data_IF_694044321855
#
_entry.id   IF_694044321855
#
_cell.length_a   1.000
_cell.length_b   1.000
_cell.length_c   1.000
_cell.angle_alpha   90.00
_cell.angle_beta   90.00
_cell.angle_gamma   90.00
#
_symmetry.space_group_name_H-M   'P 1'
#
loop_
_entity.id
_entity.type
_entity.pdbx_description
1 polymer ?
#
# COMPACT_ATOMS: atom_id res chain seq x y z
N UNK A 1 -18.58 -13.12 13.57
CA UNK A 1 -17.12 -12.15 13.09
C UNK A 1 -18.11 -10.84 12.06
N UNK A 2 -17.46 -9.62 12.36
CA UNK A 2 -17.86 -9.20 11.41
C UNK A 2 -18.33 -9.12 9.45
N UNK A 3 -18.85 -8.88 8.77
CA UNK A 3 -19.13 -8.70 7.41
C UNK A 3 -18.23 -7.66 7.13
N UNK A 4 -16.67 -7.95 6.08
CA UNK A 4 -15.84 -6.83 5.77
C UNK A 4 -16.13 -6.92 3.97
N UNK A 5 -16.45 -5.46 3.71
CA UNK A 5 -16.49 -5.81 1.66
C UNK A 5 -15.38 -4.91 1.54
N UNK A 6 -14.58 -4.64 0.91
CA UNK A 6 -13.90 -3.97 0.40
C UNK A 6 -14.00 -3.61 -1.15
N UNK A 7 -14.62 -2.15 -0.87
CA UNK A 7 -14.69 -1.23 -2.73
C UNK A 7 -14.03 -0.64 -2.87
N UNK A 8 -13.38 -1.08 -4.53
CA UNK A 8 -12.28 -0.16 -5.05
C UNK A 8 -11.91 -0.70 -6.36
N UNK A 9 -11.28 0.52 -7.12
CA UNK A 9 -11.22 -0.15 -8.73
C UNK A 9 -10.46 -1.44 -8.81
N UNK A 10 -11.01 -2.04 -9.94
CA UNK A 10 -10.03 -3.29 -10.87
C UNK A 10 -8.69 -3.14 -10.80
N UNK A 11 -7.85 -2.76 -9.55
CA UNK A 11 -6.37 -2.15 -9.90
C UNK A 11 -6.12 -2.94 -8.34
N UNK A 12 -4.92 -2.69 -7.67
CA UNK A 12 -4.02 -2.77 -6.78
C UNK A 12 -4.18 -1.13 -5.79
N UNK A 13 -3.43 -0.87 -6.29
CA UNK A 13 -4.10 0.75 -5.65
C UNK A 13 -3.86 0.94 -4.36
N UNK A 14 -4.31 1.93 -4.05
CA UNK A 14 -5.14 2.58 -2.32
C UNK A 14 -5.70 1.36 -1.60
N UNK A 15 -6.53 0.28 -2.36
CA UNK A 15 -7.39 -0.57 -1.65
C UNK A 15 -6.67 -1.94 -1.28
N UNK A 16 -4.77 -2.50 -2.08
CA UNK A 16 -4.53 -3.31 -2.07
C UNK A 16 -4.01 -3.25 -0.32
N UNK A 17 -3.74 -2.42 0.21
CA UNK A 17 -3.44 -2.34 1.72
C UNK A 17 -4.12 -3.14 2.53
N UNK A 18 -5.43 -2.41 2.27
CA UNK A 18 -6.40 -3.05 2.90
C UNK A 18 -6.71 -4.83 2.90
N UNK A 19 -6.79 -5.04 1.53
CA UNK A 19 -7.02 -6.49 1.04
C UNK A 19 -5.55 -7.49 1.58
N UNK A 20 -4.36 -6.58 2.32
CA UNK A 20 -3.59 -7.80 2.30
C UNK A 20 -3.28 -7.73 4.28
N UNK A 21 -3.78 -6.36 4.49
CA UNK A 21 -4.12 -6.50 6.22
C UNK A 21 -5.26 -7.38 6.46
N UNK A 22 -6.38 -7.53 5.67
CA UNK A 22 -7.38 -8.85 6.01
C UNK A 22 -6.97 -9.82 5.77
N UNK A 23 -6.38 -10.27 4.77
CA UNK A 23 -5.17 -11.84 4.19
C UNK A 23 -4.45 -11.95 5.52
N UNK A 24 -3.42 -11.30 5.83
CA UNK A 24 -2.92 -11.66 7.23
C UNK A 24 -3.58 -12.03 8.16
N UNK A 25 -4.72 -11.24 8.28
CA UNK A 25 -5.23 -11.77 9.47
C UNK A 25 -6.44 -13.03 9.33
N UNK A 26 -6.45 -13.64 8.09
CA UNK A 26 -7.15 -14.71 7.28
C UNK A 26 -8.48 -14.57 7.53
N UNK A 27 -8.67 -12.65 7.61
CA UNK A 27 -10.11 -12.40 7.85
C UNK A 27 -10.68 -12.43 6.60
N UNK A 28 -11.79 -13.40 6.03
CA UNK A 28 -12.37 -12.87 5.10
C UNK A 28 -13.40 -11.96 4.93
N UNK A 29 -13.32 -11.57 3.53
CA UNK A 29 -13.90 -10.20 2.70
C UNK A 29 -14.62 -10.32 1.53
N UNK A 30 -15.40 -9.53 1.15
CA UNK A 30 -16.01 -9.58 -0.23
C UNK A 30 -15.14 -8.79 -0.81
N UNK A 31 -14.25 -9.07 -2.10
CA UNK A 31 -13.71 -7.76 -3.27
C UNK A 31 -14.29 -7.32 -3.83
N UNK A 32 -14.88 -6.27 -3.64
CA UNK A 32 -15.89 -5.54 -4.64
C UNK A 32 -15.14 -4.39 -5.40
N UNK A 33 -14.76 -4.91 -6.89
CA UNK A 33 -14.09 -4.42 -7.86
C UNK A 33 -14.91 -3.36 -8.30
N UNK A 34 -14.72 -2.40 -8.90
CA UNK A 34 -14.93 -1.23 -9.68
C UNK A 34 -14.89 -0.94 -11.32
N UNK A 35 -15.44 -1.48 -11.84
CA UNK A 35 -14.86 -0.97 -13.61
C UNK A 35 -14.98 1.13 -13.84
N UNK A 36 -14.09 1.23 -14.92
CA UNK A 36 -14.42 2.62 -14.77
C UNK A 36 -15.50 3.26 -15.10
N UNK A 37 -16.47 2.34 -16.20
CA UNK A 37 -17.29 2.35 -16.69
C UNK A 37 -18.56 2.49 -15.69
N UNK A 38 -18.72 1.84 -14.39
CA UNK A 38 -19.30 1.40 -13.32
C UNK A 38 -19.12 3.03 -12.71
N UNK A 39 -18.13 3.64 -12.27
CA UNK A 39 -17.63 4.30 -11.57
C UNK A 39 -18.67 5.57 -11.26
N UNK A 40 -18.98 6.20 -12.20
CA UNK A 40 -20.06 7.28 -12.47
C UNK A 40 -21.50 6.38 -11.20
N UNK A 41 -21.59 5.69 -11.90
CA UNK A 41 -22.98 5.20 -10.89
C UNK A 41 -22.78 4.50 -9.02
N UNK A 42 -21.49 4.42 -8.95
CA UNK A 42 -21.24 3.84 -7.63
C UNK A 42 -20.63 5.43 -6.77
N UNK A 43 -19.86 6.41 -7.47
CA UNK A 43 -19.48 7.57 -7.02
C UNK A 43 -20.89 8.35 -5.89
N UNK A 44 -21.68 8.57 -6.62
CA UNK A 44 -22.80 9.15 -5.24
C UNK A 44 -22.97 8.10 -3.86
N UNK A 45 -23.03 6.68 -4.32
CA UNK A 45 -23.62 5.86 -3.57
C UNK A 45 -22.14 5.92 -2.27
N UNK A 46 -20.95 6.36 -2.44
CA UNK A 46 -19.98 6.30 -1.46
C UNK A 46 -19.75 7.48 -0.66
N UNK A 47 -19.37 7.19 0.78
CA UNK A 47 -19.46 8.67 1.70
C UNK A 47 -18.82 9.90 1.02
N UNK A 48 -17.67 9.93 0.13
CA UNK A 48 -17.06 10.78 0.21
C UNK A 48 -17.27 11.34 -1.58
N UNK A 49 -17.54 10.62 -2.20
CA UNK A 49 -17.24 10.30 -3.43
C UNK A 49 -15.94 9.91 -4.19
N UNK A 50 -15.68 8.93 -3.30
CA UNK A 50 -14.03 8.43 -3.37
C UNK A 50 -14.05 6.98 -3.00
N UNK A 51 -13.25 6.33 -3.71
CA UNK A 51 -12.88 4.78 -3.15
C UNK A 51 -11.22 4.66 -3.21
N UNK A 52 -10.57 4.10 -1.95
CA UNK A 52 -11.10 2.68 -1.29
C UNK A 52 -12.43 3.35 0.28
N UNK A 53 -13.52 2.20 0.19
CA UNK A 53 -14.04 2.24 1.40
C UNK A 53 -14.09 0.85 1.59
N UNK A 54 -14.34 0.64 2.80
CA UNK A 54 -14.39 -0.42 3.83
C UNK A 54 -15.84 -0.50 4.28
N UNK A 55 -16.72 -1.60 4.09
CA UNK A 55 -17.86 -1.73 4.56
C UNK A 55 -17.59 -2.77 5.94
N UNK A 56 -18.28 -2.48 6.94
CA UNK A 56 -18.37 -3.03 8.18
C UNK A 56 -20.13 -3.42 8.77
N UNK A 57 -20.10 -4.73 8.97
CA UNK A 57 -22.00 -4.57 9.05
C UNK A 57 -22.92 -3.73 8.22
N UNK A 58 -22.52 -3.54 6.95
CA UNK A 58 -23.36 -2.62 6.46
C UNK A 58 -22.43 -0.89 6.61
N UNK A 59 -21.48 -0.37 7.58
CA UNK A 59 -21.44 0.77 7.65
C UNK A 59 -20.51 1.10 6.68
N UNK A 60 -20.16 1.94 6.12
CA UNK A 60 -19.32 2.36 4.79
C UNK A 60 -18.13 3.52 5.51
N UNK A 61 -16.86 3.33 5.47
CA UNK A 61 -15.92 3.67 5.96
C UNK A 61 -15.16 4.16 5.09
N UNK A 62 -14.62 5.50 5.00
CA UNK A 62 -14.00 6.52 3.66
C UNK A 62 -12.59 6.09 4.25
N UNK A 63 -11.57 6.47 3.29
CA UNK A 63 -10.01 6.81 3.10
C UNK A 63 -9.09 5.43 3.34
N UNK A 64 -7.63 5.01 2.91
CA UNK A 64 -7.00 4.07 2.98
C UNK A 64 -6.35 3.47 4.46
N UNK A 65 -5.81 5.14 4.77
CA UNK A 65 -4.56 4.92 6.12
C UNK A 65 -5.38 4.73 7.43
N UNK A 66 -6.74 5.62 7.86
CA UNK A 66 -7.84 5.12 9.07
C UNK A 66 -7.95 3.98 8.63
N UNK A 67 -8.46 3.08 8.03
CA UNK A 67 -8.71 1.85 7.18
C UNK A 67 -7.93 0.77 8.15
N UNK A 68 -6.28 0.84 7.68
CA UNK A 68 -5.47 0.17 7.18
C UNK A 68 -5.38 0.25 8.68
N UNK A 69 -5.10 1.36 9.64
CA UNK A 69 -5.02 1.47 11.04
C UNK A 69 -5.84 0.49 12.25
N UNK A 70 -6.85 0.86 12.09
CA UNK A 70 -8.11 0.16 12.25
C UNK A 70 -8.19 -1.17 11.94
N UNK A 71 -7.92 -2.19 11.14
CA UNK A 71 -7.58 -3.32 10.68
C UNK A 71 -6.23 -4.31 11.20
N UNK A 72 -5.33 -3.30 11.02
CA UNK A 72 -3.76 -3.43 12.38
C UNK A 72 -4.40 -3.99 13.05
N UNK A 73 -4.65 -2.75 13.86
CA UNK A 73 -5.27 -2.56 15.63
C UNK A 73 -5.78 -3.96 15.83
N UNK A 74 -6.67 -4.80 15.30
CA UNK A 74 -7.50 -6.17 15.28
C UNK A 74 -6.64 -7.79 14.88
N UNK A 75 -5.48 -7.07 13.80
CA UNK A 75 -4.80 -8.20 13.64
C UNK A 75 -3.36 -8.05 14.03
N UNK A 76 -2.98 -7.09 15.52
CA UNK A 76 -1.62 -7.02 15.93
C UNK A 76 -0.48 -6.57 15.18
N UNK A 77 -0.97 -5.86 14.03
CA UNK A 77 -0.02 -5.10 13.69
C UNK A 77 0.45 -4.00 13.75
N UNK A 78 -0.77 -2.98 15.06
CA UNK A 78 -0.32 -1.84 15.67
C UNK A 78 1.12 -1.89 16.68
N UNK A 79 0.93 -0.68 17.15
CA UNK A 79 1.75 -1.02 18.38
C UNK A 79 1.24 -0.80 19.56
N UNK A 80 2.28 -1.32 19.97
CA UNK A 80 1.70 -1.56 21.53
C UNK A 80 1.45 -0.43 22.69
N UNK A 81 2.49 0.76 22.21
CA UNK A 81 2.29 2.20 23.02
C UNK A 81 1.86 3.29 21.59
N UNK A 82 1.54 4.69 21.96
CA UNK A 82 1.88 5.60 21.50
C UNK A 82 3.11 5.66 20.68
N UNK A 83 4.00 5.68 21.04
CA UNK A 83 5.52 6.12 20.73
C UNK A 83 5.76 4.56 19.95
N UNK A 84 5.02 3.74 20.09
CA UNK A 84 5.36 2.72 18.73
C UNK A 84 4.15 3.40 17.60
N UNK A 85 3.10 3.22 17.73
CA UNK A 85 2.63 3.78 16.71
C UNK A 85 2.38 5.46 15.65
N UNK A 86 3.03 6.22 16.83
CA UNK A 86 3.47 6.91 16.24
C UNK A 86 5.03 7.20 15.33
N UNK A 87 5.83 5.86 15.21
CA UNK A 87 6.79 5.48 14.60
C UNK A 87 5.85 4.83 13.27
N UNK A 88 5.21 4.16 13.65
CA UNK A 88 4.35 3.41 12.43
C UNK A 88 3.45 4.28 11.47
N UNK A 89 2.76 5.53 11.59
CA UNK A 89 2.74 6.62 10.97
C UNK A 89 2.95 7.01 10.28
N UNK A 90 4.13 7.31 11.11
CA UNK A 90 5.42 8.25 10.35
C UNK A 90 6.36 7.75 9.32
N UNK A 91 6.43 6.30 8.87
CA UNK A 91 6.71 5.56 7.94
C UNK A 91 5.45 5.36 7.08
N UNK A 92 4.16 5.00 7.53
CA UNK A 92 3.27 5.33 6.28
C UNK A 92 2.93 6.44 5.36
N UNK A 93 2.80 7.40 6.72
CA UNK A 93 2.70 9.19 5.76
C UNK A 93 4.15 9.47 4.85
N UNK A 94 5.23 9.32 4.93
CA UNK A 94 5.91 9.02 4.14
C UNK A 94 6.42 8.13 2.87
N UNK A 95 5.21 7.45 2.98
CA UNK A 95 4.51 6.58 1.63
C UNK A 95 3.55 6.89 0.76
N UNK A 96 2.68 7.72 1.99
CA UNK A 96 1.85 8.19 1.51
C UNK A 96 2.31 9.26 0.43
N UNK A 97 2.64 10.43 1.14
CA UNK A 97 3.90 11.78 0.42
C UNK A 97 3.94 11.49 -1.11
N UNK A 98 5.24 10.51 -1.15
CA UNK A 98 6.12 9.33 -2.43
C UNK A 98 4.97 9.35 -3.04
N UNK A 99 3.77 8.45 -2.38
CA UNK A 99 2.30 8.42 -3.59
C UNK A 99 2.12 9.31 -4.05
N UNK A 100 1.74 10.66 -3.29
CA UNK A 100 0.79 11.67 -3.90
C UNK A 100 1.89 12.11 -5.10
N UNK A 101 2.77 12.65 -5.01
CA UNK A 101 3.81 13.14 -5.54
C UNK A 101 3.93 12.26 -6.77
N UNK A 102 3.62 10.66 -6.92
CA UNK A 102 3.75 9.98 -8.21
C UNK A 102 2.68 10.14 -8.70
N UNK A 103 1.63 10.34 -8.03
CA UNK A 103 0.18 10.93 -8.95
C UNK A 103 0.27 12.19 -8.94
N UNK A 104 1.10 13.15 -8.57
CA UNK A 104 0.78 14.75 -9.31
C UNK A 104 1.68 14.82 -10.43
N UNK A 105 2.66 13.87 -10.88
CA UNK A 105 3.26 13.79 -11.66
C UNK A 105 2.33 12.96 -13.11
N UNK A 106 1.75 11.99 -12.70
CA UNK A 106 0.47 11.11 -13.73
C UNK A 106 -0.44 12.31 -14.03
N UNK A 107 -0.83 13.55 -13.50
CA UNK A 107 -1.87 14.23 -13.45
C UNK A 107 -1.58 15.51 -14.18
N UNK A 108 -0.77 15.54 -13.98
CA UNK A 108 0.20 16.74 -14.53
C UNK A 108 0.17 16.89 -16.49
N UNK A 109 -0.28 17.64 -17.35
CA UNK A 109 -0.18 17.68 -19.36
C UNK A 109 0.33 18.62 -19.28
N UNK A 110 0.88 19.57 -18.83
CA UNK A 110 1.85 20.91 -19.12
C UNK A 110 3.14 19.78 -18.76
N UNK A 111 4.27 19.95 -19.89
CA UNK A 111 5.27 19.43 -20.40
C UNK A 111 7.03 20.15 -19.19
N UNK A 112 6.38 21.44 -18.91
CA UNK A 112 7.52 21.71 -17.91
C UNK A 112 6.92 21.86 -16.41
N UNK A 113 5.57 21.96 -16.57
CA UNK A 113 5.17 21.47 -15.06
C UNK A 113 5.34 19.93 -14.71
N UNK A 114 5.65 19.52 -15.40
CA UNK A 114 5.73 17.62 -15.24
C UNK A 114 7.09 17.76 -15.14
N UNK A 115 7.64 18.19 -15.90
CA UNK A 115 9.32 17.91 -15.73
C UNK A 115 9.77 18.33 -14.61
N UNK A 116 9.03 19.61 -13.78
CA UNK A 116 9.11 19.90 -12.23
C UNK A 116 8.57 18.70 -11.24
N UNK A 117 7.73 18.76 -11.42
CA UNK A 117 7.10 17.33 -10.75
C UNK A 117 8.18 16.40 -10.57
N UNK A 118 8.41 15.44 -11.47
CA UNK A 118 9.73 14.90 -12.06
C UNK A 118 10.58 14.47 -11.13
N UNK A 119 11.32 15.88 -10.76
CA UNK A 119 12.58 16.10 -10.26
C UNK A 119 12.01 15.76 -8.73
N UNK A 120 11.13 17.09 -8.21
CA UNK A 120 10.59 16.66 -7.18
C UNK A 120 10.31 15.02 -6.47
N UNK A 121 9.53 14.11 -7.15
CA UNK A 121 9.57 12.91 -7.11
C UNK A 121 10.67 11.91 -6.79
N UNK A 122 11.82 12.34 -8.07
CA UNK A 122 13.00 11.54 -7.92
C UNK A 122 14.07 11.95 -6.58
N UNK A 123 13.78 12.98 -6.21
CA UNK A 123 14.37 13.69 -4.90
C UNK A 123 13.66 13.30 -3.93
N UNK A 124 12.68 13.32 -3.40
CA UNK A 124 11.49 12.54 -2.37
C UNK A 124 11.99 11.11 -2.41
N UNK A 125 11.96 10.45 -3.36
CA UNK A 125 12.19 8.81 -3.39
C UNK A 125 13.50 8.53 -3.25
N UNK A 126 14.07 8.86 -3.44
CA UNK A 126 16.07 8.65 -3.46
C UNK A 126 16.01 8.74 -2.02
N UNK A 127 15.49 9.97 -1.40
CA UNK A 127 15.63 10.79 0.49
C UNK A 127 15.01 9.80 0.96
N UNK A 128 13.32 9.48 0.90
CA UNK A 128 12.65 8.56 1.61
C UNK A 128 12.85 7.22 1.82
N UNK A 129 13.34 6.32 0.53
CA UNK A 129 14.01 5.61 0.34
C UNK A 129 15.43 4.81 1.25
N UNK A 130 15.98 5.77 0.99
CA UNK A 130 17.48 5.82 2.14
C UNK A 130 17.14 5.85 3.58
N UNK A 131 15.97 7.00 3.69
CA UNK A 131 15.37 6.59 5.27
C UNK A 131 14.74 5.36 5.97
N UNK A 132 13.70 5.14 4.58
CA UNK A 132 13.26 3.87 5.18
C UNK A 132 14.36 2.49 5.42
N UNK A 133 14.91 2.65 4.46
CA UNK A 133 16.45 1.50 4.44
C UNK A 133 16.93 1.58 5.70
N UNK A 134 17.61 2.85 6.02
CA UNK A 134 18.57 3.14 7.58
C UNK A 134 17.96 2.30 8.50
N UNK A 135 15.93 2.56 8.61
CA UNK A 135 15.17 2.09 9.69
C UNK A 135 15.00 0.46 9.15
N UNK A 136 14.84 -0.29 8.17
CA UNK A 136 14.87 -1.35 7.51
C UNK A 136 16.15 -1.97 8.05
N UNK A 137 17.57 -1.56 7.78
CA UNK A 137 18.48 -1.85 8.31
C UNK A 137 18.78 -2.21 10.14
N UNK A 138 18.33 -0.96 11.07
CA UNK A 138 18.30 -0.98 12.20
C UNK A 138 17.70 -2.52 12.90
N UNK A 139 15.91 -2.11 12.29
CA UNK A 139 15.10 -3.03 12.98
C UNK A 139 15.16 -4.22 12.01
N UNK A 140 16.05 -4.89 11.32
CA UNK A 140 16.15 -6.17 10.94
C UNK A 140 15.48 -6.49 9.90
N UNK A 141 15.08 -5.62 8.60
CA UNK A 141 14.13 -5.93 7.47
C UNK A 141 12.64 -5.13 8.00
N UNK A 142 12.19 -4.40 8.61
CA UNK A 142 11.32 -3.75 8.95
C UNK A 142 11.04 -2.38 9.28
N UNK A 143 10.49 -1.37 8.76
CA UNK A 143 10.63 0.18 8.26
C UNK A 143 10.45 0.86 9.33
N UNK A 144 9.89 0.42 10.36
CA UNK A 144 9.02 0.87 11.39
C UNK A 144 8.95 0.43 12.92
N UNK A 145 9.07 -0.68 13.63
CA UNK A 145 9.91 -1.33 14.71
C UNK A 145 10.35 -1.94 14.28
N UNK A 146 11.06 -3.03 15.10
CA UNK A 146 12.25 -4.60 14.86
C UNK A 146 11.13 -5.65 15.20
N UNK A 147 10.14 -5.56 14.30
CA UNK A 147 9.10 -6.84 14.34
C UNK A 147 8.19 -5.89 12.70
N UNK A 148 7.62 -6.51 12.20
CA UNK A 148 6.03 -6.88 11.61
C UNK A 148 5.27 -5.84 11.88
N UNK A 149 4.90 -4.86 10.94
CA UNK A 149 3.73 -3.86 11.38
C UNK A 149 3.09 -4.25 10.25
N UNK A 150 2.23 -2.97 10.27
CA UNK A 150 1.00 -2.55 9.13
C UNK A 150 2.22 -1.02 8.00
N UNK A 151 2.92 -0.59 8.52
CA UNK A 151 3.97 0.32 7.68
C UNK A 151 4.53 -1.29 6.59
N UNK A 152 4.77 -2.25 7.31
CA UNK A 152 5.20 -3.00 6.20
C UNK A 152 4.81 -3.62 4.94
N UNK A 153 3.43 -3.83 5.19
CA UNK A 153 2.27 -4.12 4.40
C UNK A 153 2.32 -2.99 3.12
N UNK A 154 2.22 -1.82 3.34
CA UNK A 154 1.98 -0.77 2.92
C UNK A 154 3.15 -0.31 2.26
N UNK A 155 4.41 -0.63 2.90
CA UNK A 155 5.58 -0.35 1.86
C UNK A 155 5.75 -1.11 0.92
N UNK A 156 5.30 -2.52 0.74
CA UNK A 156 5.32 -3.95 -0.01
C UNK A 156 4.36 -3.91 -1.14
N UNK A 157 3.37 -2.73 -0.94
CA UNK A 157 2.02 -2.57 -1.78
C UNK A 157 2.66 -1.61 -2.59
N UNK A 158 3.75 -0.44 -1.93
CA UNK A 158 4.33 0.99 -2.66
C UNK A 158 5.76 0.30 -3.47
N UNK A 159 6.05 -0.64 -2.89
CA UNK A 159 7.08 -1.14 -3.79
C UNK A 159 6.70 -1.83 -5.01
N UNK A 160 5.56 -2.35 -5.09
CA UNK A 160 5.32 -2.86 -6.26
C UNK A 160 4.92 -1.71 -7.17
N UNK A 161 4.18 -0.38 -6.52
CA UNK A 161 3.71 0.70 -7.21
C UNK A 161 5.15 1.41 -8.11
N UNK A 162 5.68 1.20 -7.57
CA UNK A 162 6.94 2.01 -7.77
C UNK A 162 7.78 1.32 -8.49
N UNK A 163 8.36 0.22 -8.33
CA UNK A 163 8.90 -0.43 -9.67
C UNK A 163 8.24 -0.47 -10.71
N UNK A 164 6.60 -0.41 -11.21
CA UNK A 164 5.85 -0.24 -12.14
C UNK A 164 5.82 1.11 -12.74
N UNK A 165 6.39 2.35 -11.48
CA UNK A 165 6.39 3.42 -12.36
C UNK A 165 7.53 4.23 -12.93
N UNK A 166 8.40 3.56 -12.02
CA UNK A 166 9.86 4.18 -12.52
C UNK A 166 10.28 3.49 -13.65
N UNK A 167 10.16 2.40 -14.05
CA UNK A 167 10.34 1.24 -15.09
C UNK A 167 11.89 0.47 -14.95
N UNK A 168 12.47 0.93 -13.76
CA UNK A 168 13.96 -0.08 -13.33
C UNK A 168 13.83 -0.33 -11.88
N UNK A 169 14.56 -0.82 -11.29
CA UNK A 169 14.73 -1.75 -10.67
C UNK A 169 15.58 -1.04 -9.08
N UNK A 170 14.30 -0.05 -8.85
CA UNK A 170 14.65 1.16 -7.84
C UNK A 170 15.01 0.85 -6.27
N UNK A 171 14.89 -0.45 -6.05
CA UNK A 171 14.93 -0.81 -4.67
C UNK A 171 16.52 -2.28 -4.99
N UNK A 172 17.34 -1.87 -5.87
CA UNK A 172 18.79 -2.64 -6.03
C UNK A 172 19.13 -2.09 -4.92
N UNK A 173 19.33 -0.19 -4.84
CA UNK A 173 20.15 0.09 -4.31
C UNK A 173 19.91 0.04 -2.51
N UNK A 174 18.73 -0.97 -1.78
CA UNK A 174 18.83 -0.52 -0.81
C UNK A 174 17.94 -2.06 -0.37
N UNK A 175 18.92 -2.69 0.01
CA UNK A 175 18.88 -4.60 0.10
C UNK A 175 17.86 -4.44 1.43
N UNK A 176 17.84 -3.38 2.54
CA UNK A 176 16.98 -4.16 3.61
C UNK A 176 15.56 -3.97 3.41
N UNK A 177 14.97 -2.55 2.44
CA UNK A 177 13.98 -2.71 1.88
C UNK A 177 13.49 -3.87 0.91
N UNK A 178 14.43 -4.73 0.37
CA UNK A 178 13.93 -6.14 -0.26
C UNK A 178 13.81 -6.67 1.15
N UNK A 179 14.18 -7.19 2.50
CA UNK A 179 13.99 -7.85 2.90
C UNK A 179 12.85 -7.60 3.70
N UNK A 180 12.34 -6.06 3.79
CA UNK A 180 11.10 -5.79 4.17
C UNK A 180 9.96 -6.86 3.27
N UNK A 181 10.31 -6.54 1.79
CA UNK A 181 9.12 -7.18 1.26
C UNK A 181 8.89 -8.40 1.58
N UNK A 182 10.11 -9.47 1.01
CA UNK A 182 10.46 -10.40 1.97
C UNK A 182 9.52 -11.01 2.84
N UNK A 183 9.88 -10.21 3.99
CA UNK A 183 9.13 -10.84 5.55
C UNK A 183 7.73 -10.55 5.59
N UNK A 184 7.19 -9.77 4.13
CA UNK A 184 5.65 -9.82 4.59
C UNK A 184 5.11 -10.65 3.17
N UNK A 185 5.91 -10.96 2.59
CA UNK A 185 5.52 -12.00 1.41
C UNK A 185 5.19 -13.66 2.33
N UNK A 186 6.26 -13.84 2.82
CA UNK A 186 6.41 -15.01 4.09
C UNK A 186 5.27 -15.28 4.91
N UNK A 187 4.22 -14.31 5.03
CA UNK A 187 3.55 -14.33 5.44
C UNK A 187 2.04 -15.25 4.91
N UNK A 188 1.96 -16.48 5.41
CA UNK A 188 0.52 -17.35 5.34
C UNK A 188 -0.20 -17.09 4.33
N UNK A 189 -1.55 -15.72 4.93
CA UNK A 189 -2.58 -15.17 4.36
C UNK A 189 -1.94 -14.03 3.43
N UNK A 190 -0.65 -13.85 3.91
CA UNK A 190 -0.10 -12.88 2.25
C UNK A 190 -0.10 -13.51 1.57
N UNK A 191 0.62 -14.77 1.20
CA UNK A 191 1.64 -15.63 0.22
C UNK A 191 0.37 -15.77 -0.25
N UNK A 192 -1.20 -16.28 0.42
CA UNK A 192 -1.80 -16.95 -0.49
C UNK A 192 -3.01 -15.84 -0.60
N UNK A 193 -3.08 -14.72 -0.43
CA UNK A 193 -3.60 -13.69 -1.39
C UNK A 193 -3.00 -12.97 -2.24
N UNK A 194 -1.60 -12.53 -2.19
CA UNK A 194 -0.82 -12.82 -3.41
C UNK A 194 -0.57 -13.59 -4.34
N UNK A 195 -0.85 -14.79 -4.27
CA UNK A 195 -0.53 -16.07 -5.22
C UNK A 195 -2.02 -15.89 -5.90
N UNK A 196 -3.20 -15.74 -5.20
CA UNK A 196 -4.68 -15.71 -5.96
C UNK A 196 -5.45 -14.51 -6.62
N UNK A 197 -4.91 -13.12 -5.79
CA UNK A 197 -5.57 -11.91 -6.48
C UNK A 197 -5.57 -11.80 -7.94
N UNK A 198 -6.28 -11.07 -8.44
CA UNK A 198 -6.29 -11.09 -9.82
C UNK A 198 -5.15 -9.83 -10.49
N UNK A 199 -4.48 -10.35 -11.81
CA UNK A 199 -3.69 -9.00 -12.29
C UNK A 199 -3.86 -8.45 -11.54
N UNK A 200 -3.21 -7.23 -11.82
CA UNK A 200 -3.65 -5.84 -11.99
C UNK A 200 -2.90 -5.28 -13.46
N UNK A 201 -3.91 -4.92 -14.00
CA UNK A 201 -4.19 -4.51 -15.69
C UNK A 201 -2.79 -3.14 -15.72
N UNK A 202 -2.35 -2.46 -14.56
CA UNK A 202 -2.04 -1.21 -14.80
C UNK A 202 -0.18 -1.47 -14.16
N UNK A 203 0.18 -2.91 -14.15
CA UNK A 203 1.46 -3.58 -13.47
C UNK A 203 2.13 -4.07 -14.25
N UNK A 204 2.42 -3.92 -15.35
CA UNK A 204 3.49 -5.17 -16.13
C UNK A 204 4.80 -4.93 -16.49
N UNK A 205 5.59 -4.42 -15.59
CA UNK A 205 6.95 -4.45 -15.60
C UNK A 205 7.60 -5.48 -14.02
N UNK A 206 6.49 -5.35 -13.12
CA UNK A 206 6.71 -6.20 -11.93
C UNK A 206 5.93 -6.60 -11.36
N UNK A 207 5.55 -8.15 -10.57
CA UNK A 207 4.53 -8.32 -9.95
C UNK A 207 5.59 -9.02 -8.70
N UNK A 208 4.52 -8.83 -7.52
CA UNK A 208 5.08 -9.50 -6.37
C UNK A 208 4.92 -11.36 -6.25
N UNK A 209 4.19 -11.33 -7.28
CA UNK A 209 3.97 -13.04 -7.57
C UNK A 209 5.31 -13.61 -7.99
N UNK A 210 6.07 -12.79 -8.77
CA UNK A 210 7.31 -13.25 -8.94
C UNK A 210 8.34 -13.77 -7.98
N UNK A 211 8.27 -13.05 -6.54
CA UNK A 211 8.86 -13.18 -5.33
C UNK A 211 8.01 -14.24 -4.77
N UNK A 212 7.15 -14.94 -4.75
CA UNK A 212 6.81 -15.80 -3.74
C UNK A 212 7.61 -17.05 -3.09
N UNK A 213 8.55 -17.47 -4.37
CA UNK A 213 9.20 -19.03 -4.04
C UNK A 213 9.52 -19.28 -2.54
#
# INVERSE_FOLDING_TARGET
>A
MPTYKVRYFDIAGRGEPIRMILSYGQIPFIDERISNEDWSKIKPTTPLGQVPVLEIDGKQIPHCIPICRYLASIVNLAGSDATENLAIDVAVETLVDLGNLAYEVKRETDAAKKQEKENKFKQALSLFLGKLDEYAQKHGGYIALPRLSWADIVFTCSYEALMNKTGVDTFNPYPSLQKVKNNVLAQPGIKEWVKKRPANPMYTLYNLKEDLL
#
